data_IF_727219264531
#
_entry.id   IF_727219264531
#
_cell.length_a   1.000
_cell.length_b   1.000
_cell.length_c   1.000
_cell.angle_alpha   90.00
_cell.angle_beta   90.00
_cell.angle_gamma   90.00
#
_symmetry.space_group_name_H-M   'P 1'
#
loop_
_entity.id
_entity.type
_entity.pdbx_description
1 polymer ?
#
# COMPACT_ATOMS: atom_id res chain seq x y z
N UNK A 1 -1.22 5.60 20.82
CA UNK A 1 -0.41 5.60 20.70
C UNK A 1 -0.36 4.44 19.45
N UNK A 2 -0.80 4.70 18.39
CA UNK A 2 -0.81 3.88 17.12
C UNK A 2 0.22 3.34 16.49
N UNK A 3 0.66 2.37 15.52
CA UNK A 3 1.48 2.21 14.79
C UNK A 3 1.35 3.33 13.33
N UNK A 4 3.02 3.65 12.74
CA UNK A 4 3.48 4.32 12.22
C UNK A 4 4.81 3.41 11.17
N UNK A 5 4.34 2.74 9.90
CA UNK A 5 5.28 2.26 9.06
C UNK A 5 4.74 2.23 8.07
N UNK A 6 5.78 1.40 7.36
CA UNK A 6 5.42 1.01 6.11
C UNK A 6 5.18 -0.72 5.92
N UNK A 7 4.15 -1.13 5.06
CA UNK A 7 4.03 -2.49 4.13
C UNK A 7 4.47 -2.58 3.14
N UNK A 8 5.42 -3.37 2.71
CA UNK A 8 5.69 -3.79 1.53
C UNK A 8 5.47 -4.65 0.49
N UNK A 9 4.55 -4.54 -0.06
CA UNK A 9 4.52 -5.81 -1.10
C UNK A 9 4.52 -6.20 -2.35
N UNK A 10 5.16 -7.29 -2.64
CA UNK A 10 5.79 -8.16 -3.79
C UNK A 10 5.84 -8.97 -4.09
N UNK A 11 5.95 -9.23 -5.59
CA UNK A 11 6.32 -10.76 -5.88
C UNK A 11 7.91 -10.91 -6.26
N UNK A 12 8.36 -12.30 -5.50
CA UNK A 12 10.09 -12.42 -5.69
C UNK A 12 10.15 -13.18 -5.09
N UNK A 13 11.25 -14.21 -5.90
CA UNK A 13 11.68 -15.22 -5.62
C UNK A 13 12.94 -15.60 -4.70
N UNK A 14 13.13 -14.14 -4.73
CA UNK A 14 14.33 -13.58 -3.61
C UNK A 14 13.59 -12.89 -2.53
N UNK A 15 13.94 -12.61 -0.87
CA UNK A 15 13.24 -11.70 0.05
C UNK A 15 13.66 -10.36 -1.10
N UNK A 16 12.64 -9.78 -0.39
CA UNK A 16 12.17 -8.37 -0.61
C UNK A 16 13.15 -7.63 -0.20
N UNK A 17 13.34 -7.51 0.77
CA UNK A 17 14.69 -6.48 1.56
C UNK A 17 16.20 -6.87 1.07
N UNK A 18 16.17 -8.05 0.49
CA UNK A 18 17.57 -8.13 -0.51
C UNK A 18 17.84 -7.33 -1.55
N UNK A 19 16.36 -6.97 -2.26
CA UNK A 19 16.32 -6.25 -3.83
C UNK A 19 16.74 -4.98 -3.58
N UNK A 20 17.33 -4.25 -4.68
CA UNK A 20 18.09 -2.85 -4.78
C UNK A 20 17.24 -2.14 -4.56
N UNK A 21 15.90 -2.04 -5.10
CA UNK A 21 15.40 -0.92 -4.42
C UNK A 21 14.69 -0.50 -3.29
N UNK A 22 15.39 -1.77 -2.59
CA UNK A 22 14.49 -1.72 -0.64
C UNK A 22 16.14 -1.58 -0.14
N UNK A 23 16.56 -1.36 -1.05
CA UNK A 23 18.28 -1.01 -0.11
C UNK A 23 18.83 -0.38 1.10
N UNK A 24 17.73 0.75 1.01
CA UNK A 24 17.42 1.87 1.79
C UNK A 24 17.07 1.55 2.99
N UNK A 25 15.66 0.65 3.45
CA UNK A 25 15.60 0.49 4.47
C UNK A 25 15.84 -0.85 5.25
N UNK A 26 17.05 -0.70 5.79
CA UNK A 26 17.66 -1.43 6.57
C UNK A 26 16.89 -1.83 8.02
N UNK A 27 16.46 -3.10 8.01
CA UNK A 27 15.42 -3.53 9.12
C UNK A 27 14.30 -3.52 8.93
N UNK A 28 13.85 -4.16 7.92
CA UNK A 28 12.70 -4.60 7.07
C UNK A 28 12.76 -6.21 7.41
N UNK A 29 10.99 -6.04 8.41
CA UNK A 29 11.46 -7.26 8.84
C UNK A 29 10.04 -8.44 8.11
N UNK A 30 10.50 -9.94 7.68
CA UNK A 30 9.37 -10.18 7.08
C UNK A 30 7.95 -10.49 7.65
N UNK A 31 7.13 -9.87 7.57
CA UNK A 31 4.96 -10.36 7.76
C UNK A 31 4.80 -11.29 7.34
N UNK A 32 4.73 -12.06 6.30
CA UNK A 32 4.02 -12.84 5.64
C UNK A 32 4.63 -13.17 4.23
N UNK A 33 3.77 -14.51 3.91
CA UNK A 33 4.86 -14.97 2.48
C UNK A 33 2.90 -15.21 2.11
N UNK A 34 2.59 -15.47 0.37
CA UNK A 34 1.34 -15.88 -0.19
C UNK A 34 2.09 -16.80 -1.35
N UNK A 35 1.37 -17.64 -1.93
CA UNK A 35 1.46 -18.17 -3.10
C UNK A 35 2.04 -17.51 -4.23
N UNK A 36 2.95 -17.84 -5.13
CA UNK A 36 2.96 -17.37 -6.25
C UNK A 36 4.45 -16.33 -6.11
N UNK A 37 5.02 -16.38 -4.84
CA UNK A 37 5.47 -15.81 -5.01
C UNK A 37 5.86 -14.13 -3.80
N UNK A 38 4.57 -13.72 -3.28
CA UNK A 38 4.18 -12.54 -2.69
C UNK A 38 4.71 -12.57 -1.73
N UNK A 39 5.02 -11.49 -0.77
CA UNK A 39 5.54 -10.88 -0.20
C UNK A 39 4.82 -9.84 0.60
N UNK A 40 5.15 -9.98 1.87
CA UNK A 40 4.57 -8.95 2.95
C UNK A 40 5.72 -8.53 3.94
N UNK A 41 6.21 -7.25 3.96
CA UNK A 41 6.93 -6.95 4.53
C UNK A 41 7.25 -5.75 5.39
N UNK A 42 7.53 -5.53 6.70
CA UNK A 42 7.00 -4.48 7.62
C UNK A 42 8.45 -3.66 7.43
N UNK A 43 8.32 -2.65 7.68
CA UNK A 43 9.36 -1.28 7.83
C UNK A 43 8.68 -0.17 8.62
N UNK A 44 8.87 -0.23 10.09
CA UNK A 44 8.48 0.36 11.39
C UNK A 44 9.17 1.43 11.19
N UNK A 45 8.16 2.97 11.37
CA UNK A 45 9.18 4.45 11.36
C UNK A 45 10.14 4.12 12.42
N UNK A 46 11.46 4.68 12.37
CA UNK A 46 11.77 5.08 13.60
C UNK A 46 11.28 6.03 14.86
N UNK A 47 11.25 5.53 16.10
CA UNK A 47 10.83 6.45 16.84
C UNK A 47 10.97 7.49 17.46
N UNK A 48 11.99 8.50 16.31
CA UNK A 48 12.43 9.56 16.43
C UNK A 48 11.57 10.82 15.05
N UNK A 49 10.30 10.04 14.68
CA UNK A 49 9.53 10.70 13.74
C UNK A 49 10.52 11.10 12.43
N UNK A 50 11.52 10.67 11.48
CA UNK A 50 12.28 10.73 10.78
C UNK A 50 11.28 9.96 9.47
N UNK A 51 10.51 9.99 8.63
CA UNK A 51 10.33 9.31 7.40
C UNK A 51 11.50 8.36 7.18
N UNK A 52 11.03 7.02 7.40
CA UNK A 52 11.80 6.27 6.93
C UNK A 52 12.02 5.97 5.31
N UNK A 53 12.72 6.53 5.03
CA UNK A 53 12.82 5.76 3.10
C UNK A 53 12.77 4.38 3.10
N UNK A 54 11.89 3.68 2.57
CA UNK A 54 11.31 2.55 2.44
C UNK A 54 12.09 2.05 0.87
N UNK A 55 12.48 3.66 -0.12
CA UNK A 55 12.78 2.91 -1.69
C UNK A 55 11.26 3.63 -2.51
N UNK A 56 11.28 3.06 -3.75
CA UNK A 56 10.38 3.49 -4.47
C UNK A 56 9.48 2.38 -4.88
N UNK A 57 8.77 2.43 -5.26
CA UNK A 57 7.50 1.12 -5.44
C UNK A 57 7.60 1.24 -7.29
N UNK A 58 7.96 1.97 -8.02
CA UNK A 58 8.70 1.75 -9.50
C UNK A 58 9.86 0.87 -9.56
N UNK A 59 10.64 1.70 -8.54
CA UNK A 59 11.65 0.69 -9.18
C UNK A 59 12.08 -0.78 -8.48
N UNK A 60 10.38 -1.00 -7.56
CA UNK A 60 10.41 -2.31 -6.65
C UNK A 60 9.61 -3.63 -8.25
N UNK A 61 9.09 -2.59 -8.60
CA UNK A 61 8.48 -3.03 -9.55
C UNK A 61 8.78 -3.33 -11.36
N UNK A 62 10.02 -2.53 -11.52
CA UNK A 62 10.44 -2.75 -12.37
C UNK A 62 11.60 -3.85 -12.22
N UNK A 63 12.41 -3.64 -10.65
CA UNK A 63 13.19 -4.98 -10.26
C UNK A 63 13.24 -6.41 -10.70
N UNK A 64 11.49 -6.21 -10.21
CA UNK A 64 10.75 -7.58 -9.81
C UNK A 64 10.16 -8.43 -11.18
N UNK A 65 9.93 -7.33 -12.36
CA UNK A 65 9.04 -7.62 -13.23
C UNK A 65 7.37 -7.71 -13.19
N UNK A 66 7.04 -7.64 -11.94
CA UNK A 66 5.86 -7.48 -11.31
C UNK A 66 5.36 -6.71 -10.91
N UNK A 67 3.67 -6.29 -10.24
CA UNK A 67 3.17 -5.48 -9.31
C UNK A 67 3.54 -5.23 -8.44
N UNK A 68 3.95 -4.33 -7.51
CA UNK A 68 4.23 -3.98 -6.23
C UNK A 68 3.33 -2.89 -5.17
N UNK A 69 3.27 -2.82 -4.26
CA UNK A 69 2.66 -1.84 -3.32
C UNK A 69 3.02 -1.67 -1.90
N UNK A 70 3.11 -0.39 -2.08
CA UNK A 70 3.66 0.14 -0.64
C UNK A 70 2.38 0.55 0.22
N UNK A 71 2.10 0.18 1.55
CA UNK A 71 0.99 0.92 2.41
C UNK A 71 1.90 1.87 3.67
N UNK A 72 1.23 3.32 3.28
CA UNK A 72 2.28 3.65 4.91
C UNK A 72 0.97 4.22 5.51
N UNK A 73 0.99 3.19 7.13
CA UNK A 73 0.11 3.31 8.09
C UNK A 73 0.43 4.89 9.09
N UNK A 74 -0.45 5.41 9.43
CA UNK A 74 -0.53 6.67 10.28
C UNK A 74 -0.91 6.44 10.91
N UNK A 75 -0.81 6.71 12.55
CA UNK A 75 -1.38 5.98 14.11
C UNK A 75 -2.44 5.41 13.85
N UNK A 76 -2.06 4.26 13.34
CA UNK A 76 -3.26 3.46 13.13
C UNK A 76 -4.63 3.44 12.27
N UNK A 77 -4.58 4.93 11.99
CA UNK A 77 -6.10 5.54 11.49
C UNK A 77 -6.15 5.66 10.12
N UNK A 78 -5.63 5.51 9.55
CA UNK A 78 -5.26 5.51 8.13
C UNK A 78 -4.57 5.13 7.18
N UNK A 79 -3.69 4.81 6.04
CA UNK A 79 -3.09 4.53 5.29
C UNK A 79 -2.96 5.31 3.84
N UNK A 80 -2.18 5.54 3.46
CA UNK A 80 -1.04 6.09 1.96
C UNK A 80 -1.03 4.88 0.96
N UNK A 81 -1.78 4.24 0.06
CA UNK A 81 -1.72 3.21 -0.82
C UNK A 81 -0.66 3.87 -1.83
N UNK A 82 0.75 3.09 -2.21
CA UNK A 82 1.07 3.46 -3.27
C UNK A 82 1.50 2.04 -4.22
N UNK A 83 1.15 2.32 -5.38
CA UNK A 83 1.39 1.24 -6.00
C UNK A 83 1.62 1.24 -7.36
N UNK A 84 2.52 0.14 -8.04
CA UNK A 84 3.11 0.76 -9.39
C UNK A 84 3.25 -1.03 -10.03
N UNK A 85 3.08 -0.77 -11.36
CA UNK A 85 3.25 -2.18 -12.30
C UNK A 85 3.58 -2.15 -13.45
N UNK A 86 4.56 -2.91 -14.02
CA UNK A 86 4.96 -2.54 -15.31
C UNK A 86 3.96 -2.02 -16.25
N UNK A 87 3.03 -2.73 -16.59
CA UNK A 87 2.11 -2.52 -17.84
C UNK A 87 1.02 -1.22 -17.32
N UNK A 88 0.25 -1.54 -15.99
CA UNK A 88 -0.60 -0.73 -15.16
C UNK A 88 -0.50 0.19 -14.89
N UNK A 89 0.89 0.01 -15.02
CA UNK A 89 1.48 2.04 -13.99
C UNK A 89 1.18 2.40 -13.02
N UNK A 90 1.84 3.62 -12.53
CA UNK A 90 1.81 4.01 -11.09
C UNK A 90 0.41 4.32 -10.64
N UNK A 91 0.05 4.67 -9.38
CA UNK A 91 -1.43 5.08 -8.44
C UNK A 91 -1.33 5.03 -7.34
N UNK A 92 -2.12 6.62 -7.28
CA UNK A 92 -1.77 6.35 -5.48
C UNK A 92 -3.86 6.69 -4.76
N UNK A 93 -3.54 6.28 -3.99
CA UNK A 93 -4.89 6.60 -3.03
C UNK A 93 -4.51 6.47 -1.96
N UNK A 94 -5.91 6.31 -1.08
CA UNK A 94 -5.85 6.07 0.59
C UNK A 94 -6.56 5.68 0.91
N UNK A 95 -6.84 4.69 1.92
CA UNK A 95 -7.51 4.28 2.86
C UNK A 95 -8.12 4.76 4.50
N UNK A 96 -9.37 4.95 4.73
CA UNK A 96 -9.98 5.43 5.99
C UNK A 96 -9.57 7.26 5.57
N UNK A 97 -11.08 7.03 4.39
CA UNK A 97 -9.95 8.78 3.69
C UNK A 97 -10.84 9.97 4.71
N UNK A 98 -11.89 9.40 5.74
CA UNK A 98 -12.01 10.99 6.53
C UNK A 98 -11.34 11.08 7.66
N UNK A 99 -10.29 10.30 8.10
CA UNK A 99 -9.17 10.37 8.94
C UNK A 99 -7.69 10.83 7.98
N UNK A 100 -7.83 10.61 7.19
CA UNK A 100 -6.30 10.90 5.85
C UNK A 100 -7.04 12.55 5.73
N UNK A 101 -8.14 12.57 5.96
CA UNK A 101 -8.41 14.31 5.98
C UNK A 101 -7.93 15.17 6.41
N UNK A 102 -8.31 14.50 8.12
CA UNK A 102 -7.54 14.95 9.27
C UNK A 102 -6.26 15.10 9.51
N UNK A 103 -5.43 14.11 8.80
CA UNK A 103 -4.05 14.44 8.54
C UNK A 103 -3.54 15.78 7.71
N UNK A 104 -4.11 15.77 6.08
CA UNK A 104 -4.07 16.34 5.31
C UNK A 104 -4.12 18.06 5.70
N UNK A 105 -5.54 18.14 6.20
CA UNK A 105 -6.14 19.54 6.69
C UNK A 105 -5.69 20.52 7.92
N UNK A 106 -4.63 19.77 8.30
CA UNK A 106 -3.12 20.71 9.15
C UNK A 106 -2.54 21.54 8.37
N UNK A 107 -2.52 21.44 6.84
CA UNK A 107 -1.62 21.81 6.08
C UNK A 107 -2.51 23.66 5.16
N UNK A 108 -1.56 24.48 5.90
CA UNK A 108 -2.41 25.80 5.80
C UNK A 108 -2.84 26.26 3.77
N UNK A 109 -2.35 25.17 2.81
CA UNK A 109 -2.53 25.26 1.08
C UNK A 109 -4.55 24.95 1.39
N UNK A 110 -5.09 24.46 1.82
CA UNK A 110 -5.95 24.12 1.31
C UNK A 110 -6.72 23.15 0.29
N UNK A 111 -5.66 22.35 -0.23
CA UNK A 111 -5.32 21.40 -0.75
C UNK A 111 -6.57 20.22 -0.07
N UNK A 112 -7.17 19.34 -0.96
CA UNK A 112 -8.61 18.41 -0.49
C UNK A 112 -7.73 17.26 -0.80
N UNK A 113 -7.97 15.55 -0.13
CA UNK A 113 -7.53 14.59 -0.35
C UNK A 113 -7.68 14.17 -1.22
N UNK A 114 -8.84 14.67 -2.19
CA UNK A 114 -9.08 14.40 -3.84
C UNK A 114 -7.70 14.95 -4.73
N UNK A 115 -6.91 15.96 -4.47
CA UNK A 115 -6.19 16.51 -4.65
C UNK A 115 -4.59 15.83 -4.99
N UNK A 116 -4.48 14.57 -3.97
CA UNK A 116 -3.05 13.97 -3.80
C UNK A 116 -3.65 12.51 -3.78
N UNK A 117 -4.92 12.38 -3.86
CA UNK A 117 -5.29 10.68 -3.66
C UNK A 117 -6.77 10.42 -4.58
N UNK A 118 -6.08 9.56 -5.46
CA UNK A 118 -7.49 9.33 -6.50
C UNK A 118 -8.93 8.72 -5.61
N UNK A 119 -9.86 9.26 -6.13
CA UNK A 119 -11.01 9.03 -5.37
C UNK A 119 -11.40 7.04 -5.33
N UNK A 120 -12.06 6.89 -4.49
CA UNK A 120 -12.40 5.35 -4.72
C UNK A 120 -12.73 4.74 -5.88
N UNK A 121 -13.58 5.34 -6.66
CA UNK A 121 -14.04 4.21 -7.94
C UNK A 121 -12.86 4.48 -8.99
N UNK A 122 -12.02 6.07 -9.17
CA UNK A 122 -11.01 6.06 -9.88
C UNK A 122 -9.92 4.81 -9.43
N UNK A 123 -9.83 4.37 -7.98
CA UNK A 123 -9.04 3.95 -7.24
C UNK A 123 -9.04 1.65 -7.72
N UNK A 124 -10.53 2.08 -7.77
CA UNK A 124 -11.00 0.93 -8.16
C UNK A 124 -10.26 0.43 -9.45
N UNK A 125 -10.71 1.28 -10.51
CA UNK A 125 -9.99 0.82 -11.87
C UNK A 125 -8.76 0.43 -11.88
N UNK A 126 -7.94 1.24 -11.28
CA UNK A 126 -6.53 1.01 -11.18
C UNK A 126 -6.16 -0.21 -10.31
N UNK A 127 -6.60 -0.34 -9.20
CA UNK A 127 -6.29 -1.66 -8.54
C UNK A 127 -6.68 -2.87 -9.13
N UNK A 128 -8.06 -2.62 -10.06
CA UNK A 128 -8.51 -3.81 -10.77
C UNK A 128 -7.44 -4.13 -12.32
N UNK A 129 -7.16 -3.26 -12.51
CA UNK A 129 -5.69 -3.20 -13.65
C UNK A 129 -4.30 -3.70 -13.09
N UNK A 130 -4.30 -3.72 -11.76
CA UNK A 130 -2.75 -4.17 -11.34
C UNK A 130 -3.32 -5.49 -11.03
N UNK A 131 -4.45 -5.89 -10.35
CA UNK A 131 -4.43 -7.08 -10.10
C UNK A 131 -4.69 -8.51 -11.02
N UNK A 132 -5.50 -7.36 -12.28
CA UNK A 132 -5.17 -8.29 -13.44
C UNK A 132 -3.47 -8.69 -14.18
N UNK A 133 -3.18 -8.00 -13.92
CA UNK A 133 -1.74 -7.81 -14.38
C UNK A 133 -0.80 -8.48 -13.44
N UNK A 134 -1.08 -8.84 -12.30
CA UNK A 134 -0.86 -10.29 -11.39
C UNK A 134 -1.32 -11.14 -11.39
N UNK A 135 -2.61 -11.61 -12.56
CA UNK A 135 -2.50 -12.70 -12.57
C UNK A 135 -3.74 -13.14 -11.97
N UNK A 136 -4.40 -11.77 -10.82
CA UNK A 136 -5.31 -11.90 -9.92
C UNK A 136 -6.86 -11.58 -10.03
N UNK A 137 -7.97 -12.22 -10.00
CA UNK A 137 -9.67 -12.11 -10.25
C UNK A 137 -9.93 -10.90 -9.36
N UNK A 138 -9.75 -9.64 -9.13
CA UNK A 138 -10.10 -9.16 -7.92
C UNK A 138 -11.72 -8.77 -8.26
N UNK A 139 -12.36 -8.21 -6.96
CA UNK A 139 -13.99 -7.74 -7.36
C UNK A 139 -14.06 -6.62 -7.25
N UNK A 140 -14.78 -5.55 -8.41
CA UNK A 140 -15.01 -4.30 -8.17
C UNK A 140 -15.58 -3.85 -7.42
N UNK A 141 -17.15 -4.31 -6.76
CA UNK A 141 -18.29 -4.11 -5.59
C UNK A 141 -16.84 -4.35 -4.01
N UNK A 142 -16.04 -5.39 -4.08
CA UNK A 142 -14.91 -5.65 -2.76
C UNK A 142 -14.22 -4.71 -2.88
N UNK A 143 -13.48 -4.43 -3.90
CA UNK A 143 -12.59 -3.24 -3.95
C UNK A 143 -13.36 -1.67 -3.04
N UNK A 144 -14.62 -1.52 -4.13
CA UNK A 144 -15.26 -0.29 -3.71
C UNK A 144 -15.35 -0.50 -2.18
N UNK A 145 -16.02 -1.29 -1.52
CA UNK A 145 -16.26 -1.34 -0.15
C UNK A 145 -15.05 -0.97 0.73
N UNK A 146 -14.21 -1.67 0.55
CA UNK A 146 -13.17 -1.26 1.02
C UNK A 146 -12.36 -0.15 1.52
N UNK A 147 -12.12 0.21 -0.26
CA UNK A 147 -11.61 1.76 -0.04
C UNK A 147 -12.21 2.77 0.17
N UNK A 148 -14.06 2.35 0.65
CA UNK A 148 -14.45 3.76 1.22
C UNK A 148 -15.23 3.33 2.84
N UNK A 149 -14.00 2.15 3.08
CA UNK A 149 -14.40 2.29 4.47
C UNK A 149 -13.33 2.75 5.34
N UNK A 150 -13.81 2.70 6.64
CA UNK A 150 -13.36 3.43 7.78
C UNK A 150 -12.10 2.42 8.42
N UNK A 151 -11.27 2.76 8.86
CA UNK A 151 -10.08 1.80 9.50
C UNK A 151 -11.13 1.56 11.02
N UNK A 152 -11.77 0.26 10.86
CA UNK A 152 -12.11 -0.37 11.84
C UNK A 152 -11.46 -1.59 12.09
N UNK A 153 -11.39 -2.07 12.86
CA UNK A 153 -10.99 -1.42 14.18
C UNK A 153 -9.33 -1.00 14.04
N UNK A 154 -8.49 -0.98 13.24
CA UNK A 154 -7.59 -0.42 12.87
C UNK A 154 -7.06 -0.23 11.28
N UNK A 155 -6.29 0.45 10.78
CA UNK A 155 -5.95 0.94 9.30
C UNK A 155 -5.27 -0.09 9.03
N UNK A 156 -4.38 -1.11 9.69
CA UNK A 156 -3.67 -2.01 9.26
C UNK A 156 -4.63 -3.55 8.88
N UNK A 157 -5.68 -3.57 9.77
CA UNK A 157 -6.66 -4.36 9.12
C UNK A 157 -7.50 -4.01 7.82
N UNK A 158 -8.01 -2.88 7.74
CA UNK A 158 -7.94 -2.36 6.84
C UNK A 158 -7.46 -2.41 5.49
N UNK A 159 -6.08 -2.14 5.65
CA UNK A 159 -4.62 -2.67 4.71
C UNK A 159 -4.39 -3.91 4.51
N UNK A 160 -4.83 -4.88 5.04
CA UNK A 160 -4.45 -6.41 5.08
C UNK A 160 -6.32 -7.19 4.43
N UNK A 161 -7.16 -6.01 4.50
CA UNK A 161 -8.57 -6.38 4.03
C UNK A 161 -8.32 -6.37 2.19
N UNK A 162 -7.71 -4.81 2.04
CA UNK A 162 -7.54 -4.76 1.08
C UNK A 162 -6.50 -5.19 -0.25
N UNK A 163 -5.31 -6.20 0.87
CA UNK A 163 -4.42 -7.08 -0.07
C UNK A 163 -5.10 -8.10 -0.25
N UNK A 164 -6.07 -8.44 0.86
CA UNK A 164 -6.96 -9.64 1.01
C UNK A 164 -8.04 -9.82 -0.84
N UNK A 165 -8.65 -8.54 -0.79
CA UNK A 165 -9.79 -7.98 -2.50
C UNK A 165 -8.57 -8.09 -3.54
N UNK A 166 -7.62 -7.64 -2.90
CA UNK A 166 -6.14 -7.91 -4.44
C UNK A 166 -6.16 -9.36 -4.49
N UNK A 167 -6.61 -9.71 -3.88
CA UNK A 167 -6.03 -11.53 -3.84
C UNK A 167 -4.57 -11.98 -3.56
N UNK A 168 -4.40 -10.83 -3.23
CA UNK A 168 -2.61 -11.26 -2.93
C UNK A 168 -2.32 -11.57 -1.81
N UNK A 169 -2.79 -11.99 -0.54
CA UNK A 169 -2.72 -12.30 0.84
C UNK A 169 -4.47 -12.53 1.45
N UNK A 170 -4.60 -14.21 1.63
CA UNK A 170 -5.82 -14.62 1.78
C UNK A 170 -6.48 -14.22 3.29
N UNK A 171 -6.90 -13.44 3.92
CA UNK A 171 -7.40 -13.25 4.91
C UNK A 171 -8.96 -14.28 5.91
#
# INVERSE_FOLDING_TARGET
>A
MGYWGYFVVGRSEQPLAELRALSGAAGMTLHETADGGWQVWEYPNAPDGGASDVGNMNDLAEETGAPALFGYVMDSDCVVVEAAAPDSGAWTTCLARDAMAGYLGGNEDGLAVDDFFLEPRDAVVRALAWARESGRDASEERLLDVLSSDANPSAEMLFFRFLDRLGVIPM
#
